data_IF_856243503063
#
_entry.id   IF_856243503063
#
_cell.length_a   1.000
_cell.length_b   1.000
_cell.length_c   1.000
_cell.angle_alpha   90.00
_cell.angle_beta   90.00
_cell.angle_gamma   90.00
#
_symmetry.space_group_name_H-M   'P 1'
#
loop_
_entity.id
_entity.type
_entity.pdbx_description
1 polymer ?
#
# COMPACT_ATOMS: atom_id res chain seq x y z
N UNK A 1 21.24 -2.94 7.05
CA UNK A 1 21.29 -2.06 6.45
C UNK A 1 21.05 -0.58 7.52
N UNK A 2 22.20 0.00 7.59
CA UNK A 2 21.99 1.26 8.87
C UNK A 2 21.57 2.56 8.32
N UNK A 3 20.51 3.18 8.44
CA UNK A 3 20.15 4.54 8.32
C UNK A 3 20.37 5.38 9.27
N UNK A 4 21.77 6.44 9.07
CA UNK A 4 22.85 7.00 9.89
C UNK A 4 21.97 8.23 10.53
N UNK A 5 20.80 8.74 9.62
CA UNK A 5 20.21 10.04 10.36
C UNK A 5 19.28 9.47 11.09
N UNK A 6 18.76 8.48 11.39
CA UNK A 6 18.20 8.22 12.70
C UNK A 6 18.40 7.14 13.50
N UNK A 7 20.08 6.32 13.16
CA UNK A 7 20.20 5.51 14.33
C UNK A 7 19.45 4.05 14.05
N UNK A 8 18.87 4.18 12.87
CA UNK A 8 18.11 2.63 12.84
C UNK A 8 18.66 1.79 11.95
N UNK A 9 19.04 0.40 12.71
CA UNK A 9 19.53 -0.93 11.82
C UNK A 9 18.34 -1.49 11.51
N UNK A 10 18.53 -1.91 10.59
CA UNK A 10 17.51 -2.80 9.78
C UNK A 10 17.52 -4.16 9.29
N UNK A 11 17.81 -5.59 9.71
CA UNK A 11 18.08 -6.70 9.83
C UNK A 11 16.92 -7.69 9.28
N UNK A 12 17.58 -8.04 8.19
CA UNK A 12 16.47 -8.96 7.65
C UNK A 12 16.29 -10.42 8.77
N UNK A 13 15.58 -11.25 8.56
CA UNK A 13 15.19 -12.20 9.23
C UNK A 13 14.88 -13.30 8.86
N UNK A 14 14.15 -13.67 7.96
CA UNK A 14 13.61 -14.85 7.02
C UNK A 14 13.00 -14.04 5.79
N UNK A 15 12.34 -14.64 4.69
CA UNK A 15 11.45 -14.82 3.60
C UNK A 15 10.84 -15.82 3.09
N UNK A 16 9.87 -15.71 3.00
CA UNK A 16 8.68 -17.04 2.63
C UNK A 16 8.23 -16.47 1.52
N UNK A 17 7.81 -17.49 0.07
CA UNK A 17 6.93 -16.78 -1.09
C UNK A 17 5.47 -17.63 -0.02
N UNK A 18 4.99 -16.39 0.23
CA UNK A 18 3.26 -16.95 -0.09
C UNK A 18 2.09 -16.91 -0.88
N UNK A 19 2.43 -16.55 -2.22
CA UNK A 19 2.14 -16.67 -3.14
C UNK A 19 2.92 -16.20 -4.41
N UNK A 20 2.52 -17.25 -5.70
CA UNK A 20 3.40 -17.04 -6.57
C UNK A 20 3.15 -15.60 -7.09
N UNK A 21 4.47 -14.99 -7.14
CA UNK A 21 4.84 -13.36 -7.19
C UNK A 21 4.49 -12.61 -6.14
N UNK A 22 4.28 -13.17 -5.22
CA UNK A 22 4.27 -12.66 -3.85
C UNK A 22 5.28 -12.53 -2.54
N UNK A 23 6.45 -11.73 -2.36
CA UNK A 23 6.88 -12.49 -1.18
C UNK A 23 7.06 -11.78 -0.13
N UNK A 24 6.95 -12.92 1.06
CA UNK A 24 6.85 -12.03 2.47
C UNK A 24 8.41 -11.85 3.17
N UNK A 25 8.70 -10.89 3.60
CA UNK A 25 9.84 -10.89 4.44
C UNK A 25 9.69 -10.32 5.78
N UNK A 26 10.74 -10.36 6.68
CA UNK A 26 10.06 -10.22 8.36
C UNK A 26 11.77 -9.49 8.11
N UNK A 27 11.55 -8.20 8.65
CA UNK A 27 12.54 -6.91 8.69
C UNK A 27 12.24 -7.00 10.33
N UNK A 28 13.55 -7.06 10.95
CA UNK A 28 13.59 -6.64 12.54
C UNK A 28 14.44 -5.40 12.24
N UNK A 29 13.67 -4.33 12.81
CA UNK A 29 14.32 -3.01 13.27
C UNK A 29 15.01 -2.61 14.77
N UNK A 30 15.48 -1.99 14.71
CA UNK A 30 16.31 -1.41 16.16
C UNK A 30 16.97 -0.33 16.15
N UNK A 31 16.78 0.56 17.42
CA UNK A 31 17.58 1.90 17.55
C UNK A 31 18.92 1.12 18.60
N UNK A 32 20.02 1.75 18.32
CA UNK A 32 20.98 1.65 18.80
C UNK A 32 21.07 0.24 19.56
N UNK A 33 20.82 -1.01 18.45
CA UNK A 33 20.44 -2.55 19.47
C UNK A 33 19.74 -2.18 19.99
N UNK A 34 19.00 -1.66 20.78
CA UNK A 34 18.20 -1.51 22.03
C UNK A 34 16.67 -1.34 21.00
N UNK A 35 15.29 -1.66 21.87
CA UNK A 35 14.10 -1.40 21.53
C UNK A 35 14.17 -1.89 20.05
N UNK A 36 13.37 -2.96 20.14
CA UNK A 36 13.27 -4.02 18.61
C UNK A 36 12.04 -4.52 18.38
N UNK A 37 11.78 -4.11 17.17
CA UNK A 37 10.68 -5.00 16.69
C UNK A 37 10.44 -5.06 15.21
N UNK A 38 9.39 -5.97 14.60
CA UNK A 38 9.37 -6.86 13.41
C UNK A 38 8.41 -6.00 12.88
N UNK A 39 8.58 -5.56 10.88
CA UNK A 39 7.47 -5.33 10.35
C UNK A 39 7.74 -6.56 9.74
N UNK A 40 6.61 -6.81 8.86
CA UNK A 40 6.16 -7.87 7.66
C UNK A 40 6.52 -6.94 6.61
N UNK A 41 7.32 -7.52 5.87
CA UNK A 41 7.41 -6.79 4.39
C UNK A 41 6.81 -7.44 3.52
N UNK A 42 5.47 -7.17 2.62
CA UNK A 42 5.25 -7.91 1.80
C UNK A 42 5.27 -7.25 0.38
N UNK A 43 5.92 -8.08 -0.50
CA UNK A 43 6.03 -7.43 -2.05
C UNK A 43 5.30 -8.46 -2.89
N UNK A 44 4.35 -7.32 -4.17
CA UNK A 44 3.44 -8.34 -5.14
C UNK A 44 4.26 -7.76 -6.40
N UNK A 45 5.08 -8.34 -6.83
CA UNK A 45 5.91 -8.66 -8.35
C UNK A 45 5.93 -7.99 -9.62
N UNK A 46 4.36 -9.09 -9.83
CA UNK A 46 3.76 -9.38 -10.76
C UNK A 46 2.29 -8.05 -11.14
N UNK A 47 2.20 -7.26 -10.40
CA UNK A 47 1.14 -6.17 -10.67
C UNK A 47 1.35 -5.18 -11.49
N UNK A 48 0.73 -5.31 -12.87
CA UNK A 48 0.99 -4.30 -14.01
C UNK A 48 0.89 -2.74 -13.11
N UNK A 49 1.78 -1.67 -13.65
CA UNK A 49 1.86 -0.49 -13.31
C UNK A 49 0.33 0.16 -14.09
N UNK A 50 -0.35 -0.65 -15.39
CA UNK A 50 -1.35 -0.28 -15.94
C UNK A 50 -2.46 -1.81 -15.90
N UNK A 51 -3.42 -1.68 -15.33
CA UNK A 51 -4.11 -3.03 -15.00
C UNK A 51 -5.06 -3.49 -13.63
N UNK A 52 -4.64 -5.06 -13.86
CA UNK A 52 -5.35 -5.50 -12.75
C UNK A 52 -4.57 -5.92 -12.41
N UNK A 53 -4.04 -6.95 -11.48
CA UNK A 53 -2.99 -8.06 -11.28
C UNK A 53 -3.83 -9.46 -12.20
N UNK A 54 -2.86 -10.33 -12.53
CA UNK A 54 -3.61 -11.49 -13.22
C UNK A 54 -4.66 -12.38 -12.25
N UNK A 55 -4.13 -12.52 -10.92
CA UNK A 55 -5.68 -12.93 -9.84
C UNK A 55 -5.93 -12.18 -9.54
N UNK A 56 -7.30 -12.71 -9.99
CA UNK A 56 -8.32 -11.75 -9.03
C UNK A 56 -8.20 -12.19 -7.37
N UNK A 57 -8.30 -13.01 -6.69
CA UNK A 57 -8.37 -13.48 -5.10
C UNK A 57 -7.27 -13.08 -4.40
N UNK A 58 -6.00 -12.50 -4.71
CA UNK A 58 -4.82 -11.98 -4.45
C UNK A 58 -4.64 -11.05 -3.87
N UNK A 59 -5.58 -10.07 -4.10
CA UNK A 59 -5.81 -9.13 -3.16
C UNK A 59 -7.02 -9.22 -1.65
N UNK A 60 -7.69 -9.77 -2.18
CA UNK A 60 -8.34 -10.71 -0.80
C UNK A 60 -7.44 -11.47 0.09
N UNK A 61 -7.18 -12.27 -0.41
CA UNK A 61 -5.74 -13.46 0.59
C UNK A 61 -4.85 -12.14 1.47
N UNK A 62 -4.12 -10.90 0.42
CA UNK A 62 -3.12 -10.39 1.00
C UNK A 62 -3.50 -9.47 1.67
N UNK A 63 -5.31 -8.61 1.70
CA UNK A 63 -5.58 -8.12 2.76
C UNK A 63 -6.02 -9.13 4.09
N UNK A 64 -6.72 -10.29 3.97
CA UNK A 64 -6.57 -11.16 4.80
C UNK A 64 -5.14 -11.77 6.00
N UNK A 65 -4.45 -11.45 5.52
CA UNK A 65 -2.97 -11.54 5.79
C UNK A 65 -2.38 -10.85 6.16
N UNK A 66 -2.25 -9.29 5.93
CA UNK A 66 -2.03 -8.27 6.79
C UNK A 66 -2.96 -7.37 7.68
N UNK A 67 -4.35 -7.98 7.88
CA UNK A 67 -5.63 -7.49 8.42
C UNK A 67 -5.14 -6.85 9.85
N UNK A 68 -4.61 -7.62 10.54
CA UNK A 68 -4.41 -7.99 12.05
C UNK A 68 -2.96 -7.65 12.13
N UNK A 69 -1.99 -6.78 10.97
CA UNK A 69 -1.14 -6.36 11.18
C UNK A 69 -0.76 -4.59 10.85
N UNK A 70 -1.84 -4.03 11.77
CA UNK A 70 -1.57 -2.35 12.04
C UNK A 70 -1.16 -2.00 12.79
N UNK A 71 -0.37 -0.64 12.41
CA UNK A 71 -0.64 0.40 10.77
C UNK A 71 -0.20 -0.48 10.00
N UNK A 72 -0.74 -0.43 8.59
CA UNK A 72 -0.40 -0.94 7.66
C UNK A 72 0.17 -0.19 6.33
N UNK A 73 1.13 -0.11 6.07
CA UNK A 73 1.65 0.97 5.12
C UNK A 73 1.69 0.41 3.77
N UNK A 74 0.77 0.78 2.80
CA UNK A 74 0.56 0.72 1.57
C UNK A 74 1.67 1.52 0.56
N UNK A 75 2.09 1.38 -0.41
CA UNK A 75 2.77 1.79 -1.39
C UNK A 75 2.74 0.72 -2.95
N UNK A 76 3.08 1.91 -3.70
CA UNK A 76 3.19 1.38 -5.39
C UNK A 76 4.04 2.59 -5.91
N UNK A 77 4.07 3.06 -7.11
CA UNK A 77 4.79 4.08 -7.41
C UNK A 77 4.77 5.50 -6.47
N UNK A 78 3.89 5.93 -7.57
CA UNK A 78 3.21 7.09 -6.92
C UNK A 78 2.39 7.33 -5.44
N UNK A 79 2.25 6.14 -5.51
CA UNK A 79 1.07 6.08 -4.41
C UNK A 79 -0.64 5.97 -4.04
N UNK A 80 -1.30 6.04 -5.24
CA UNK A 80 -2.04 6.43 -5.58
C UNK A 80 -3.10 5.39 -6.57
N UNK A 81 -2.91 4.45 -7.31
CA UNK A 81 -3.25 3.68 -8.36
C UNK A 81 -3.45 2.32 -7.82
N UNK A 82 -2.21 0.98 -7.54
CA UNK A 82 -2.60 0.18 -7.13
C UNK A 82 -3.06 -0.08 -5.77
N UNK A 83 -2.29 1.21 -4.84
CA UNK A 83 -2.43 1.72 -3.19
C UNK A 83 -3.82 2.06 -2.99
N UNK A 84 -4.62 2.55 -3.78
CA UNK A 84 -6.06 2.96 -3.78
C UNK A 84 -7.19 1.56 -3.65
N UNK A 85 -6.44 0.56 -4.77
CA UNK A 85 -7.76 -0.24 -5.20
C UNK A 85 -7.23 -1.32 -3.57
N UNK A 86 -6.73 -1.41 -3.05
CA UNK A 86 -5.75 -2.24 -1.82
C UNK A 86 -6.70 -1.95 -1.15
N UNK A 87 -6.72 -0.71 -0.55
CA UNK A 87 -7.51 0.60 0.85
C UNK A 87 -8.77 0.30 0.28
N UNK A 88 -9.39 0.69 -1.15
CA UNK A 88 -10.54 0.80 -1.53
C UNK A 88 -11.42 -0.68 -1.49
N UNK A 89 -10.48 -1.93 -1.72
CA UNK A 89 -11.12 -3.03 -1.73
C UNK A 89 -11.33 -3.48 -0.03
N UNK A 90 -10.76 -3.05 0.82
CA UNK A 90 -11.55 -3.18 2.25
C UNK A 90 -12.11 -2.48 3.14
N UNK A 91 -12.05 -1.06 2.26
CA UNK A 91 -13.19 -0.20 2.57
C UNK A 91 -14.62 -0.84 2.21
N UNK A 92 -14.40 -1.08 1.23
CA UNK A 92 -15.76 -1.49 0.46
C UNK A 92 -16.50 -3.66 1.09
N UNK A 93 -14.92 -3.95 1.28
CA UNK A 93 -15.27 -5.33 2.02
C UNK A 93 -15.74 -5.18 3.28
N UNK A 94 -15.21 -3.94 3.64
CA UNK A 94 -16.26 -3.67 5.42
C UNK A 94 -17.34 -3.40 5.10
N UNK A 95 -17.69 -2.12 4.31
CA UNK A 95 -18.86 -1.96 4.22
C UNK A 95 -20.44 -3.06 3.56
N UNK A 96 -19.82 -3.58 2.98
CA UNK A 96 -20.78 -5.30 2.75
C UNK A 96 -20.68 -6.02 3.84
N UNK A 97 -19.73 -6.49 4.70
CA UNK A 97 -19.72 -6.87 5.73
C UNK A 97 -20.91 -6.70 6.85
N UNK A 98 -20.85 -5.13 6.87
CA UNK A 98 -21.94 -4.18 7.60
C UNK A 98 -23.41 -4.63 6.96
N UNK A 99 -23.55 -4.76 5.85
CA UNK A 99 -25.09 -5.11 5.22
C UNK A 99 -25.39 -3.42 5.19
N UNK A 100 -24.72 -2.28 4.64
CA UNK A 100 -24.55 -1.12 4.44
C UNK A 100 -25.11 -0.69 3.31
N UNK A 101 -24.34 -1.48 2.14
CA UNK A 101 -24.71 -1.35 0.98
C UNK A 101 -26.06 -2.14 0.64
N UNK A 102 -26.60 -3.38 1.17
CA UNK A 102 -27.93 -3.76 1.28
C UNK A 102 -28.91 -2.74 1.59
N UNK A 103 -28.53 -2.19 2.00
CA UNK A 103 -29.90 -0.92 3.21
C UNK A 103 -29.88 -0.14 1.85
N UNK A 104 -28.90 0.63 1.30
CA UNK A 104 -28.82 1.42 0.50
C UNK A 104 -29.48 0.91 -0.76
N UNK A 105 -29.07 0.06 -1.53
CA UNK A 105 -29.59 -0.80 -2.49
C UNK A 105 -30.94 -1.07 -2.54
N UNK A 106 -31.50 -1.70 -0.95
CA UNK A 106 -32.98 -1.93 -1.37
C UNK A 106 -33.84 -0.69 -0.68
N UNK A 107 -33.49 0.45 -0.23
CA UNK A 107 -33.61 1.80 -0.19
C UNK A 107 -34.41 2.54 -1.02
N UNK A 108 -33.66 2.05 -2.27
CA UNK A 108 -33.98 2.44 -4.09
C UNK A 108 -33.03 4.06 -4.32
N UNK A 109 -32.12 4.39 -3.33
CA UNK A 109 -31.67 5.72 -3.40
C UNK A 109 -30.74 5.90 -4.71
N UNK A 110 -30.80 4.57 -5.67
CA UNK A 110 -29.75 4.55 -6.98
C UNK A 110 -30.52 4.81 -8.01
N UNK A 111 -31.60 5.95 -7.96
CA UNK A 111 -32.53 6.28 -9.22
C UNK A 111 -32.35 7.74 -8.75
N UNK A 112 -32.04 8.64 -9.84
CA UNK A 112 -31.70 9.75 -10.47
C UNK A 112 -31.65 10.55 -9.26
N UNK A 113 -30.18 10.93 -9.49
CA UNK A 113 -29.09 12.37 -8.12
C UNK A 113 -29.89 13.91 -8.67
N UNK A 114 -30.78 14.11 -8.48
CA UNK A 114 -31.76 15.16 -8.52
C UNK A 114 -32.04 15.93 -7.02
N UNK A 115 -31.83 16.97 -6.35
CA UNK A 115 -32.15 17.38 -4.80
C UNK A 115 -31.13 16.83 -3.79
N UNK A 116 -30.39 16.83 -3.39
CA UNK A 116 -29.97 17.31 -1.69
C UNK A 116 -28.72 17.96 -2.07
N UNK A 117 -29.07 19.36 -1.74
CA UNK A 117 -27.80 20.26 -1.83
C UNK A 117 -26.56 19.61 -1.05
N UNK A 118 -25.42 19.93 -1.52
CA UNK A 118 -24.11 19.95 -1.52
C UNK A 118 -23.17 18.78 -0.42
N UNK A 119 -23.75 17.61 -1.21
CA UNK A 119 -23.18 16.26 -0.86
C UNK A 119 -23.18 15.35 -2.19
N UNK A 120 -22.46 15.73 -2.57
CA UNK A 120 -22.26 14.43 -3.87
C UNK A 120 -20.78 14.28 -4.30
N UNK A 121 -20.32 13.47 -3.26
CA UNK A 121 -18.62 12.72 -3.00
C UNK A 121 -19.11 11.27 -3.30
N UNK A 122 -19.72 10.65 -3.22
CA UNK A 122 -20.31 9.19 -2.10
C UNK A 122 -20.73 7.84 -3.13
N UNK A 123 -20.94 8.04 -4.78
CA UNK A 123 -21.23 6.71 -5.02
C UNK A 123 -20.71 6.69 -6.77
N UNK A 124 -19.46 7.22 -7.17
CA UNK A 124 -18.62 6.80 -7.99
C UNK A 124 -17.56 6.11 -7.74
N UNK A 125 -17.27 5.14 -8.42
CA UNK A 125 -16.23 4.28 -7.30
C UNK A 125 -14.55 5.23 -7.50
N UNK A 126 -14.31 6.24 -8.89
CA UNK A 126 -13.85 7.49 -8.99
C UNK A 126 -13.80 8.06 -7.76
N UNK A 127 -14.59 8.42 -6.02
CA UNK A 127 -14.51 8.99 -5.35
C UNK A 127 -14.68 8.56 -4.07
N UNK A 128 -15.17 7.15 -4.55
CA UNK A 128 -14.51 6.16 -2.89
C UNK A 128 -12.85 6.33 -3.22
N UNK A 129 -12.16 6.36 -4.27
CA UNK A 129 -10.46 6.45 -4.27
C UNK A 129 -10.46 7.97 -3.99
N UNK A 130 -11.31 9.01 -4.32
CA UNK A 130 -11.31 10.36 -3.91
C UNK A 130 -10.78 10.45 -2.30
N UNK A 131 -11.78 9.60 -1.44
CA UNK A 131 -11.53 10.30 0.33
C UNK A 131 -10.14 9.60 0.37
N UNK A 132 -9.39 8.97 -0.61
CA UNK A 132 -7.63 8.80 -0.40
C UNK A 132 -7.08 10.35 -1.03
N UNK A 133 -7.85 11.39 -0.31
CA UNK A 133 -7.06 12.23 -0.38
C UNK A 133 -5.70 12.66 0.15
N UNK A 134 -4.71 13.39 -0.65
CA UNK A 134 -3.28 13.22 0.28
C UNK A 134 -3.72 15.11 0.61
N UNK A 135 -4.31 15.01 1.76
CA UNK A 135 -5.10 16.10 2.61
C UNK A 135 -3.82 16.66 3.51
N UNK A 136 -3.74 17.62 3.96
CA UNK A 136 -2.66 18.18 5.22
C UNK A 136 -3.21 18.12 5.93
N UNK A 137 -4.66 17.57 6.70
CA UNK A 137 -5.00 17.29 7.88
C UNK A 137 -4.72 15.58 8.26
N UNK A 138 -4.80 14.87 7.26
CA UNK A 138 -4.50 13.26 7.44
C UNK A 138 -2.94 13.02 6.66
N UNK A 139 -2.13 14.03 6.59
CA UNK A 139 -0.65 13.69 6.35
C UNK A 139 0.10 12.87 7.82
N UNK A 140 0.65 12.14 7.74
CA UNK A 140 2.02 11.63 8.48
C UNK A 140 2.78 12.81 8.65
N UNK A 141 3.10 13.20 9.96
CA UNK A 141 3.94 14.22 10.34
C UNK A 141 5.35 13.43 11.19
N UNK A 142 5.95 13.75 10.79
CA UNK A 142 7.68 12.94 11.44
C UNK A 142 8.02 14.15 12.38
N UNK A 143 7.71 13.18 13.49
CA UNK A 143 8.48 14.02 15.00
C UNK A 143 9.67 13.60 15.04
N UNK A 144 9.73 12.50 14.78
CA UNK A 144 10.97 11.55 15.41
C UNK A 144 12.27 11.06 14.14
N UNK A 145 13.65 11.07 14.36
CA UNK A 145 14.25 12.15 15.36
C UNK A 145 13.53 14.13 14.83
N UNK A 146 13.87 14.13 16.71
CA UNK A 146 13.56 15.69 16.55
C UNK A 146 14.73 16.26 15.28
N UNK A 147 14.43 17.18 14.49
CA UNK A 147 14.93 17.88 13.40
C UNK A 147 13.76 18.36 12.12
N UNK A 148 14.78 19.36 11.77
CA UNK A 148 13.71 20.66 10.79
C UNK A 148 12.45 19.59 9.71
N UNK A 149 12.54 18.67 9.00
CA UNK A 149 11.77 17.93 8.16
C UNK A 149 11.00 17.24 8.97
N UNK A 150 9.94 17.91 8.81
CA UNK A 150 8.49 17.41 9.45
C UNK A 150 7.78 16.24 8.02
N UNK A 151 8.21 16.75 6.93
CA UNK A 151 7.49 16.12 5.81
C UNK A 151 7.91 14.94 5.14
N UNK A 152 6.73 13.71 5.23
CA UNK A 152 6.58 12.82 4.05
C UNK A 152 5.35 12.82 3.55
N UNK A 153 5.62 12.45 1.84
CA UNK A 153 4.27 12.13 1.14
C UNK A 153 2.87 10.68 1.55
N UNK A 154 2.71 10.98 2.95
CA UNK A 154 2.19 10.18 3.49
C UNK A 154 1.07 10.31 3.83
N UNK A 155 -0.27 9.43 4.04
CA UNK A 155 -1.04 10.08 4.31
C UNK A 155 -2.26 8.67 5.29
N UNK A 156 -2.49 9.23 6.44
CA UNK A 156 -3.50 8.20 7.21
C UNK A 156 -4.58 8.17 6.52
N UNK A 157 -5.26 6.59 6.71
CA UNK A 157 -6.63 6.64 6.09
C UNK A 157 -7.42 5.63 6.99
N UNK A 158 -8.44 5.56 7.46
CA UNK A 158 -8.94 5.10 8.35
C UNK A 158 -9.84 3.17 7.82
N UNK A 159 -9.38 2.74 8.37
CA UNK A 159 -10.40 1.34 8.71
C UNK A 159 -12.04 1.65 8.70
N UNK A 160 -12.90 0.88 8.29
CA UNK A 160 -14.17 0.76 8.73
C UNK A 160 -14.21 0.14 10.59
N UNK A 161 -13.41 -0.79 10.57
CA UNK A 161 -12.92 -1.09 11.76
C UNK A 161 -12.12 -0.24 12.68
N UNK A 162 -11.02 -0.22 12.36
CA UNK A 162 -9.75 0.09 12.88
C UNK A 162 -9.52 1.41 12.43
N UNK A 163 -9.85 3.11 13.38
CA UNK A 163 -9.28 4.61 12.75
C UNK A 163 -7.51 4.25 13.02
N UNK A 164 -7.07 4.89 11.76
CA UNK A 164 -5.69 4.81 11.38
C UNK A 164 -5.01 3.58 10.73
N UNK A 165 -5.51 2.97 10.37
CA UNK A 165 -5.53 1.68 9.88
C UNK A 165 -4.31 1.04 8.86
N UNK A 166 -4.55 2.24 7.88
CA UNK A 166 -3.34 2.21 6.87
C UNK A 166 -2.72 3.70 6.65
N UNK A 167 -1.64 3.58 6.31
CA UNK A 167 -0.58 4.62 5.97
C UNK A 167 -0.48 4.35 4.03
N UNK A 168 -0.99 5.10 3.64
CA UNK A 168 -1.09 5.52 1.91
C UNK A 168 0.35 6.44 1.35
N UNK A 169 0.87 5.48 0.80
CA UNK A 169 2.32 6.67 0.64
C UNK A 169 2.96 6.28 -0.82
N UNK A 170 3.84 7.31 -1.17
CA UNK A 170 4.58 6.86 -2.94
C UNK A 170 5.70 5.65 -1.99
N UNK A 171 6.14 5.56 -3.12
CA UNK A 171 7.58 4.56 -3.29
C UNK A 171 8.82 5.43 -2.45
N UNK A 172 9.68 4.98 -1.31
CA UNK A 172 10.37 5.46 -1.34
C UNK A 172 11.96 6.08 -2.68
N UNK A 173 12.39 7.22 -2.38
CA UNK A 173 13.27 7.55 -3.33
C UNK A 173 14.59 7.95 -2.90
N UNK A 174 15.85 8.19 -3.50
CA UNK A 174 16.91 8.11 -2.70
C UNK A 174 17.03 9.02 -1.41
N UNK A 175 16.59 9.94 -1.56
CA UNK A 175 16.42 11.22 0.10
C UNK A 175 15.27 10.97 0.82
N UNK A 176 14.58 10.03 0.64
CA UNK A 176 13.37 9.44 1.73
C UNK A 176 13.20 8.42 1.64
N UNK A 177 14.35 7.54 1.52
CA UNK A 177 14.37 6.07 2.21
C UNK A 177 14.31 6.05 4.18
N UNK A 178 15.03 7.17 4.42
CA UNK A 178 15.52 7.02 6.04
C UNK A 178 13.58 7.76 6.26
N UNK A 179 13.26 8.61 5.94
CA UNK A 179 11.70 9.64 6.48
C UNK A 179 10.87 8.71 6.28
N UNK A 180 10.89 7.50 5.29
CA UNK A 180 10.04 6.27 5.09
C UNK A 180 10.14 5.35 6.54
N UNK A 181 11.50 4.68 6.78
CA UNK A 181 11.46 4.15 8.19
C UNK A 181 11.91 4.85 9.26
N UNK A 182 11.61 6.61 9.63
CA UNK A 182 11.15 7.08 10.46
C UNK A 182 9.57 7.16 10.68
N UNK A 183 8.84 7.39 9.88
CA UNK A 183 7.71 7.17 9.79
C UNK A 183 6.97 5.50 9.74
N UNK A 184 7.61 4.51 9.35
CA UNK A 184 7.47 3.34 10.16
C UNK A 184 7.18 2.83 11.24
N UNK A 185 8.75 3.41 12.03
CA UNK A 185 9.28 3.50 13.66
C UNK A 185 8.34 4.38 13.87
N UNK A 186 8.11 5.00 14.16
CA UNK A 186 7.42 6.33 14.49
C UNK A 186 5.89 5.84 14.96
N UNK A 187 4.69 5.61 13.93
CA UNK A 187 3.96 5.14 14.34
C UNK A 187 3.53 3.56 14.52
N UNK A 188 4.51 3.15 14.59
CA UNK A 188 4.37 1.72 15.28
C UNK A 188 4.34 0.20 13.97
N UNK A 189 4.65 0.63 12.70
CA UNK A 189 3.75 0.00 11.50
C UNK A 189 4.13 -0.97 11.55
N UNK A 190 3.26 -2.15 11.55
CA UNK A 190 3.12 -3.73 11.55
C UNK A 190 3.95 -4.59 10.25
N UNK A 191 3.17 -3.87 9.30
CA UNK A 191 3.65 -4.60 7.80
C UNK A 191 3.49 -3.50 6.96
N UNK A 192 4.14 -3.56 5.85
CA UNK A 192 4.60 -2.56 4.62
C UNK A 192 3.52 -3.59 2.95
N UNK A 193 2.78 -2.86 2.70
CA UNK A 193 2.47 -3.71 1.48
C UNK A 193 3.10 -2.78 0.02
N UNK A 194 4.39 -3.23 -0.72
CA UNK A 194 5.16 -3.01 -1.39
C UNK A 194 4.36 -3.52 -2.74
N UNK A 195 3.28 -2.99 -3.96
CA UNK A 195 2.78 -3.32 -4.76
C UNK A 195 3.51 -3.32 -5.99
N UNK A 196 4.88 -2.45 -6.16
CA UNK A 196 5.71 -2.20 -7.66
C UNK A 196 7.38 -3.51 -7.52
N UNK A 197 7.73 -3.09 -8.35
CA UNK A 197 9.29 -3.23 -8.29
C UNK A 197 9.86 -2.49 -8.62
N UNK A 198 11.34 -2.39 -8.01
CA UNK A 198 12.01 -1.33 -8.06
C UNK A 198 12.11 -0.27 -9.60
N UNK A 199 12.25 -1.49 -10.52
CA UNK A 199 12.26 -0.94 -11.94
C UNK A 199 11.49 -1.33 -12.59
N UNK A 200 10.36 -0.99 -13.53
CA UNK A 200 9.19 -1.76 -14.22
C UNK A 200 9.45 -0.84 -15.81
N UNK A 201 9.59 -1.66 -16.38
CA UNK A 201 9.48 -0.81 -17.79
C UNK A 201 11.14 -0.37 -18.22
N UNK A 202 11.97 -0.51 -17.53
CA UNK A 202 13.50 0.37 -17.59
C UNK A 202 13.38 1.22 -16.78
N UNK A 203 12.08 1.82 -16.20
CA UNK A 203 12.34 2.63 -15.19
C UNK A 203 12.30 2.45 -13.89
N UNK A 204 12.90 3.39 -12.90
CA UNK A 204 12.94 3.22 -11.72
C UNK A 204 11.65 3.74 -11.27
N UNK A 205 10.91 2.85 -10.19
CA UNK A 205 9.86 2.97 -9.77
C UNK A 205 9.92 3.16 -8.14
N UNK A 206 11.02 2.94 -7.36
CA UNK A 206 11.18 2.48 -5.79
C UNK A 206 12.89 2.63 -5.59
N UNK A 207 12.79 2.79 -4.60
CA UNK A 207 14.37 2.18 -3.88
C UNK A 207 14.65 1.20 -3.48
N UNK A 208 15.99 0.59 -3.32
CA UNK A 208 16.08 -0.12 -2.18
C UNK A 208 16.02 -0.10 -0.65
N UNK A 209 14.92 0.17 -0.06
CA UNK A 209 15.25 0.42 0.98
C UNK A 209 15.35 -0.72 1.98
N UNK A 210 15.30 -2.03 2.05
CA UNK A 210 14.84 -2.83 2.97
C UNK A 210 16.47 -3.37 2.90
N UNK A 211 16.52 -4.55 3.74
CA UNK A 211 17.92 -5.15 3.63
C UNK A 211 18.09 -6.59 2.78
N UNK A 212 18.96 -6.88 1.55
CA UNK A 212 18.76 -7.52 0.86
C UNK A 212 19.48 -8.98 1.88
N UNK A 213 19.47 -10.54 1.70
CA UNK A 213 20.13 -11.57 1.78
C UNK A 213 21.58 -10.93 1.26
N UNK A 214 22.40 -11.62 2.11
CA UNK A 214 24.08 -11.61 1.58
C UNK A 214 24.04 -12.96 0.50
N UNK A 215 23.26 -13.03 0.11
CA UNK A 215 23.02 -14.34 -1.22
C UNK A 215 22.49 -13.77 -2.27
N UNK A 216 22.54 -12.81 -3.08
CA UNK A 216 21.74 -11.99 -3.97
C UNK A 216 21.28 -13.14 -5.35
N UNK A 217 21.11 -14.71 -5.00
CA UNK A 217 20.93 -15.55 -6.54
C UNK A 217 19.27 -15.35 -6.25
N UNK A 218 18.60 -14.50 -5.50
CA UNK A 218 17.24 -14.52 -5.48
C UNK A 218 16.85 -13.00 -6.13
N UNK A 219 17.72 -12.24 -6.21
CA UNK A 219 17.21 -10.89 -6.43
C UNK A 219 16.93 -10.26 -7.89
N UNK A 220 17.58 -11.52 -8.96
CA UNK A 220 17.60 -11.49 -10.29
C UNK A 220 16.26 -12.16 -10.75
N UNK A 221 14.92 -12.38 -10.54
CA UNK A 221 13.90 -12.47 -11.46
C UNK A 221 13.21 -11.21 -11.68
N UNK A 222 14.06 -11.09 -13.10
CA UNK A 222 13.71 -9.95 -14.15
C UNK A 222 12.81 -10.55 -14.41
N UNK A 223 11.25 -10.59 -14.40
CA UNK A 223 10.17 -10.69 -14.67
C UNK A 223 9.90 -9.29 -15.84
N UNK A 224 10.60 -9.50 -17.36
CA UNK A 224 10.54 -9.21 -18.26
C UNK A 224 8.71 -8.23 -18.67
N UNK A 225 8.74 -7.01 -17.82
CA UNK A 225 6.98 -6.90 -18.42
C UNK A 225 6.45 -6.19 -19.38
N UNK A 226 6.36 -7.62 -20.47
CA UNK A 226 6.02 -7.46 -21.53
C UNK A 226 4.51 -6.07 -21.81
N UNK A 227 4.94 -5.04 -21.88
CA UNK A 227 4.20 -3.74 -22.10
C UNK A 227 3.42 -4.34 -23.12
N UNK A 228 2.16 -5.14 -22.65
CA UNK A 228 0.86 -5.30 -23.71
C UNK A 228 0.66 -3.77 -24.35
N UNK A 229 0.66 -3.34 -25.25
CA UNK A 229 0.01 -2.52 -26.18
C UNK A 229 -1.02 -3.19 -27.09
N UNK A 230 -2.06 -3.35 -25.95
CA UNK A 230 -3.49 -3.80 -26.44
C UNK A 230 -4.33 -2.64 -26.66
N UNK A 231 -4.91 -1.98 -28.19
CA UNK A 231 -5.38 -1.67 -28.47
C UNK A 231 -6.78 -2.48 -28.23
N UNK A 232 -8.20 -2.65 -28.19
CA UNK A 232 -9.05 -3.27 -27.98
C UNK A 232 -9.83 -3.80 -26.45
N UNK A 233 -10.15 -2.99 -25.41
CA UNK A 233 -11.12 -3.15 -24.84
C UNK A 233 -12.35 -3.95 -25.32
N UNK A 234 -12.54 -4.97 -26.09
CA UNK A 234 -13.99 -5.48 -26.01
C UNK A 234 -14.31 -7.09 -25.63
N UNK A 235 -14.94 -6.36 -24.16
CA UNK A 235 -15.24 -7.20 -23.18
C UNK A 235 -16.54 -8.13 -24.12
N UNK A 236 -16.32 -9.08 -25.05
CA UNK A 236 -17.72 -9.80 -25.23
C UNK A 236 -17.82 -11.01 -24.03
N UNK A 237 -19.10 -10.42 -22.98
CA UNK A 237 -19.98 -11.40 -22.46
C UNK A 237 -20.95 -12.26 -23.51
N UNK A 238 -20.26 -13.82 -23.65
CA UNK A 238 -20.95 -14.91 -23.80
C UNK A 238 -21.93 -15.50 -22.56
N UNK A 239 -23.38 -15.25 -22.78
CA UNK A 239 -24.48 -16.10 -22.20
C UNK A 239 -23.93 -17.88 -22.20
#
# INVERSE_FOLDING_TARGET
MVLQGCNLRLRYVKAQSVEENILQTTIEVSINDSNKHTVEHIQWMNWPDRGVPPTNLSSFRLLTRVKLLTPIVVHCSAGIGRTGVIVGLDLFYSKLQKGILARELCDGRMTEVKDLGNRNQWLNPVTFLADVFCTDETRVVLSWPPGENDYIHANWVSGSDTPKKFICTQAPTKNTVEDFWRMIWQEGCKSIVMLCNITECGKKKCEQYWPETSNPTVSSLSFDCECYRGSDYTIWLRT
#
